data_IF_129484292664
#
_entry.id   IF_129484292664
#
_cell.length_a   1.000
_cell.length_b   1.000
_cell.length_c   1.000
_cell.angle_alpha   90.00
_cell.angle_beta   90.00
_cell.angle_gamma   90.00
#
_symmetry.space_group_name_H-M   'P 1'
#
loop_
_entity.id
_entity.type
_entity.pdbx_description
1 polymer ?
#
# COMPACT_ATOMS: atom_id res chain seq x y z
N UNK A 1 -14.04 39.68 -20.33
CA UNK A 1 -13.85 38.11 -19.98
C UNK A 1 -12.81 37.94 -18.88
N UNK A 2 -12.94 37.10 -17.66
CA UNK A 2 -11.91 36.94 -16.37
C UNK A 2 -12.79 36.25 -15.57
N UNK A 3 -13.30 34.84 -16.35
CA UNK A 3 -14.25 34.04 -15.41
C UNK A 3 -13.50 32.47 -15.63
N UNK A 4 -12.66 32.46 -16.47
CA UNK A 4 -12.06 31.50 -16.96
C UNK A 4 -11.15 30.51 -16.09
N UNK A 5 -10.24 31.32 -15.19
CA UNK A 5 -9.41 30.53 -14.63
C UNK A 5 -9.69 30.62 -12.87
N UNK A 6 -10.73 30.98 -12.69
CA UNK A 6 -11.65 30.45 -11.28
C UNK A 6 -11.73 28.98 -11.12
N UNK A 7 -12.37 28.31 -12.65
CA UNK A 7 -12.95 27.40 -13.07
C UNK A 7 -11.73 26.23 -13.08
N UNK A 8 -10.77 26.58 -13.98
CA UNK A 8 -9.17 25.88 -13.66
C UNK A 8 -8.91 24.83 -12.90
N UNK A 9 -9.01 25.90 -11.73
CA UNK A 9 -8.53 25.48 -9.91
C UNK A 9 -9.22 24.63 -9.63
N UNK A 10 -10.56 24.84 -9.52
CA UNK A 10 -11.87 24.05 -9.17
C UNK A 10 -11.85 22.89 -9.90
N UNK A 11 -11.92 22.80 -10.90
CA UNK A 11 -12.08 21.59 -11.63
C UNK A 11 -10.94 20.81 -11.15
N UNK A 12 -8.89 21.53 -11.43
CA UNK A 12 -7.72 20.19 -11.22
C UNK A 12 -8.28 19.75 -9.69
N UNK A 13 -8.92 20.20 -8.66
CA UNK A 13 -9.11 20.19 -7.15
C UNK A 13 -10.27 18.34 -7.88
N UNK A 14 -11.10 18.32 -8.14
CA UNK A 14 -12.52 18.20 -8.45
C UNK A 14 -11.09 16.98 -9.14
N UNK A 15 -10.64 16.68 -10.06
CA UNK A 15 -9.98 15.78 -10.88
C UNK A 15 -9.23 14.76 -9.77
N UNK A 16 -8.53 15.76 -8.87
CA UNK A 16 -7.34 14.54 -8.16
C UNK A 16 -8.23 14.19 -7.39
N UNK A 17 -9.46 14.89 -6.50
CA UNK A 17 -10.28 13.99 -5.24
C UNK A 17 -10.81 12.94 -6.26
N UNK A 18 -11.65 13.10 -7.61
CA UNK A 18 -12.37 11.88 -7.94
C UNK A 18 -11.23 10.87 -8.50
N UNK A 19 -9.48 11.32 -8.71
CA UNK A 19 -8.52 10.17 -8.84
C UNK A 19 -7.89 9.43 -7.45
N UNK A 20 -8.23 10.31 -6.59
CA UNK A 20 -7.46 9.64 -5.23
C UNK A 20 -8.48 9.08 -4.88
N UNK A 21 -9.95 8.88 -4.70
CA UNK A 21 -10.91 8.23 -4.33
C UNK A 21 -11.88 6.99 -5.54
N UNK A 22 -10.44 7.14 -6.72
CA UNK A 22 -11.15 5.80 -7.50
C UNK A 22 -10.93 4.85 -6.47
N UNK A 23 -11.64 3.90 -6.86
CA UNK A 23 -11.59 2.53 -6.89
C UNK A 23 -10.34 1.78 -6.99
N UNK A 24 -10.00 2.13 -7.98
CA UNK A 24 -8.59 1.42 -8.57
C UNK A 24 -7.27 1.32 -7.62
N UNK A 25 -7.37 3.46 -7.75
CA UNK A 25 -5.89 3.82 -6.41
C UNK A 25 -6.63 2.94 -4.92
N UNK A 26 -7.88 3.00 -4.38
CA UNK A 26 -8.07 2.48 -3.24
C UNK A 26 -7.60 0.81 -3.05
N UNK A 27 -8.13 0.70 -4.01
CA UNK A 27 -7.36 -1.13 -4.09
C UNK A 27 -5.89 -1.19 -4.15
N UNK A 28 -5.07 -0.41 -5.24
CA UNK A 28 -4.28 -0.52 -5.26
C UNK A 28 -2.99 -0.39 -3.74
N UNK A 29 -3.53 1.07 -3.30
CA UNK A 29 -2.85 1.05 -2.12
C UNK A 29 -3.52 -0.18 -0.64
N UNK A 30 -4.30 -0.27 -0.73
CA UNK A 30 -4.75 -1.76 0.38
C UNK A 30 -4.36 -2.86 0.15
N UNK A 31 -4.17 -3.61 -1.27
CA UNK A 31 -3.00 -4.48 -1.73
C UNK A 31 -1.54 -4.12 -1.48
N UNK A 32 -1.15 -2.52 -1.78
CA UNK A 32 0.14 -2.52 -1.46
C UNK A 32 0.75 -2.50 0.22
N UNK A 33 -0.33 -2.01 1.29
CA UNK A 33 -0.18 -2.02 2.56
C UNK A 33 -0.60 -3.77 3.14
N UNK A 34 -0.91 -4.60 2.36
CA UNK A 34 -1.38 -5.99 2.76
C UNK A 34 0.02 -6.58 2.54
N UNK A 35 0.82 -6.34 1.04
CA UNK A 35 1.50 -6.84 0.72
C UNK A 35 3.28 -6.26 1.58
N UNK A 36 3.13 -5.19 2.01
CA UNK A 36 4.33 -4.64 2.70
C UNK A 36 4.10 -5.10 4.42
N UNK A 37 2.70 -5.51 4.82
CA UNK A 37 2.27 -5.80 6.29
C UNK A 37 3.14 -7.18 6.26
N UNK A 38 2.66 -8.11 5.04
CA UNK A 38 3.20 -9.66 5.08
C UNK A 38 4.62 -9.75 5.03
N UNK A 39 5.23 -8.90 3.99
CA UNK A 39 7.00 -8.97 4.11
C UNK A 39 7.21 -8.35 4.84
N UNK A 40 6.90 -7.32 6.12
CA UNK A 40 7.71 -7.10 7.19
C UNK A 40 7.27 -8.20 8.27
N UNK A 41 6.70 -8.65 8.03
CA UNK A 41 6.20 -10.18 9.22
C UNK A 41 7.27 -11.35 8.72
N UNK A 42 7.00 -11.83 7.30
CA UNK A 42 7.74 -12.58 6.96
C UNK A 42 9.48 -12.40 6.97
N UNK A 43 9.44 -11.45 6.74
CA UNK A 43 11.25 -10.90 6.86
C UNK A 43 11.41 -9.70 8.29
N UNK A 44 10.86 -10.48 9.01
CA UNK A 44 11.41 -9.57 10.67
C UNK A 44 12.38 -10.21 10.83
N UNK A 45 13.73 -9.69 11.41
CA UNK A 45 14.60 -9.92 12.14
C UNK A 45 14.37 -10.02 13.69
N UNK A 46 12.87 -9.12 14.33
CA UNK A 46 12.95 -9.26 15.22
C UNK A 46 12.10 -10.19 16.21
N UNK A 47 13.13 -10.67 17.32
CA UNK A 47 12.80 -12.39 17.68
C UNK A 47 11.67 -12.67 17.89
N UNK A 48 10.33 -12.00 18.38
CA UNK A 48 8.94 -12.42 18.70
C UNK A 48 8.68 -12.54 17.76
N UNK A 49 8.55 -11.81 16.70
CA UNK A 49 8.09 -11.81 15.60
C UNK A 49 8.15 -12.59 15.28
N UNK A 50 9.70 -12.84 14.65
CA UNK A 50 10.64 -14.28 13.96
C UNK A 50 9.79 -15.42 14.16
N UNK A 51 9.87 -15.61 15.41
CA UNK A 51 9.79 -17.15 16.30
C UNK A 51 8.49 -17.77 15.95
N UNK A 52 7.20 -16.85 16.25
CA UNK A 52 5.94 -17.11 15.66
C UNK A 52 5.57 -16.99 14.83
N UNK A 53 6.40 -17.11 13.67
CA UNK A 53 6.26 -17.39 11.73
C UNK A 53 7.06 -18.20 11.90
N UNK A 54 8.39 -18.78 12.49
CA UNK A 54 9.35 -19.44 12.04
C UNK A 54 8.73 -20.91 11.38
N UNK A 55 8.08 -21.68 11.55
CA UNK A 55 7.10 -22.83 10.73
C UNK A 55 6.78 -22.42 9.57
N UNK A 56 6.16 -21.14 9.60
CA UNK A 56 5.50 -20.76 8.37
C UNK A 56 6.51 -20.31 7.52
N UNK A 57 7.75 -19.77 7.92
CA UNK A 57 8.49 -19.33 6.90
C UNK A 57 9.43 -20.05 6.63
N UNK A 58 9.57 -21.35 6.82
CA UNK A 58 10.12 -22.89 6.17
C UNK A 58 9.68 -23.26 5.52
N UNK A 59 8.04 -23.15 5.58
CA UNK A 59 7.09 -23.75 4.81
C UNK A 59 6.93 -22.89 3.38
N UNK A 60 7.64 -21.29 3.46
CA UNK A 60 7.48 -20.74 2.34
C UNK A 60 8.56 -20.21 1.04
N UNK A 61 8.33 -20.79 0.35
CA UNK A 61 9.40 -20.64 -0.80
C UNK A 61 10.01 -19.17 -0.58
N UNK A 62 11.61 -18.94 -0.92
CA UNK A 62 12.51 -17.93 -1.05
C UNK A 62 12.62 -17.10 0.35
N UNK A 63 11.64 -17.54 1.29
CA UNK A 63 12.01 -17.14 2.71
C UNK A 63 12.85 -17.47 3.70
N UNK A 64 14.14 -16.76 3.57
CA UNK A 64 14.90 -17.47 3.89
C UNK A 64 14.99 -17.44 5.72
N UNK A 65 15.69 -18.27 5.87
CA UNK A 65 15.52 -18.83 8.16
C UNK A 65 17.28 -19.15 7.82
N UNK A 66 17.49 -18.56 8.91
CA UNK A 66 19.31 -18.94 9.53
C UNK A 66 19.79 -20.53 9.21
#
# INVERSE_FOLDING_TARGET
MRTASINSAGAFRKQVVDFTLSVPVQATLYTSVCALTLWTLYFSSYPPAHNSLHEVRHHTLMVGCH
#
